data_IF_595388113859
#
_entry.id   IF_595388113859
#
_cell.length_a   1.000
_cell.length_b   1.000
_cell.length_c   1.000
_cell.angle_alpha   90.00
_cell.angle_beta   90.00
_cell.angle_gamma   90.00
#
_symmetry.space_group_name_H-M   'P 1'
#
loop_
_entity.id
_entity.type
_entity.pdbx_description
1 polymer ?
#
# COMPACT_ATOMS: atom_id res chain seq x y z
N UNK A 1 0.48 -42.79 -47.20
CA UNK A 1 0.41 -43.08 -45.59
C UNK A 1 0.66 -41.98 -44.64
N UNK A 2 0.14 -40.93 -44.90
CA UNK A 2 0.14 -39.97 -43.11
C UNK A 2 -0.29 -40.63 -42.29
N UNK A 3 0.37 -40.90 -40.97
CA UNK A 3 0.11 -40.95 -39.79
C UNK A 3 -0.62 -39.87 -39.57
N UNK A 4 -1.85 -39.29 -38.94
CA UNK A 4 -2.33 -38.52 -38.28
C UNK A 4 -1.92 -38.61 -37.04
N UNK A 5 -1.12 -37.83 -36.35
CA UNK A 5 -1.03 -37.71 -34.71
C UNK A 5 -2.73 -37.24 -33.86
N UNK A 6 -2.33 -38.06 -33.10
CA UNK A 6 -4.01 -38.02 -31.96
C UNK A 6 -3.30 -36.98 -31.47
N UNK A 7 -3.87 -35.32 -31.57
CA UNK A 7 -3.29 -34.32 -31.07
C UNK A 7 -4.88 -34.43 -29.66
N UNK A 8 -4.37 -34.71 -28.65
CA UNK A 8 -4.97 -34.71 -27.34
C UNK A 8 -5.91 -33.13 -27.30
N UNK A 9 -7.23 -33.18 -26.53
CA UNK A 9 -7.94 -32.32 -26.65
C UNK A 9 -7.47 -31.06 -26.32
N UNK A 10 -7.79 -29.57 -26.69
CA UNK A 10 -7.48 -28.52 -25.76
C UNK A 10 -7.72 -28.26 -24.28
N UNK A 11 -8.77 -28.94 -24.15
CA UNK A 11 -9.52 -28.63 -23.28
C UNK A 11 -9.28 -29.47 -21.73
N UNK A 12 -8.69 -30.70 -22.42
CA UNK A 12 -8.53 -31.85 -21.24
C UNK A 12 -6.74 -31.38 -20.80
N UNK A 13 -5.95 -30.55 -21.10
CA UNK A 13 -5.04 -29.87 -21.15
C UNK A 13 -5.35 -28.40 -19.50
N UNK A 14 -6.28 -28.05 -20.44
CA UNK A 14 -7.02 -27.04 -19.74
C UNK A 14 -6.86 -27.40 -18.67
N UNK A 15 -8.09 -28.32 -18.26
CA UNK A 15 -8.68 -28.97 -16.49
C UNK A 15 -7.23 -29.28 -15.84
N UNK A 16 -6.85 -30.23 -16.64
CA UNK A 16 -5.42 -30.58 -16.15
C UNK A 16 -4.18 -29.12 -15.17
N UNK A 17 -3.97 -28.81 -16.08
CA UNK A 17 -3.60 -27.43 -15.93
C UNK A 17 -4.44 -26.58 -14.58
N UNK A 18 -5.61 -26.56 -15.18
CA UNK A 18 -6.49 -25.56 -13.69
C UNK A 18 -6.57 -26.53 -12.33
N UNK A 19 -6.54 -28.11 -12.34
CA UNK A 19 -6.28 -28.75 -11.56
C UNK A 19 -5.21 -28.79 -10.84
N UNK A 20 -3.75 -29.13 -11.03
CA UNK A 20 -2.82 -28.24 -10.72
C UNK A 20 -2.56 -27.12 -10.25
N UNK A 21 -2.98 -26.47 -10.95
CA UNK A 21 -2.86 -25.11 -10.15
C UNK A 21 -3.87 -24.78 -8.77
N UNK A 22 -5.22 -25.89 -8.95
CA UNK A 22 -6.07 -25.51 -7.67
C UNK A 22 -5.27 -26.32 -6.29
N UNK A 23 -4.70 -27.67 -6.93
CA UNK A 23 -4.18 -28.27 -5.69
C UNK A 23 -2.73 -27.63 -5.34
N UNK A 24 -1.87 -26.69 -6.04
CA UNK A 24 -0.97 -25.74 -5.95
C UNK A 24 -1.53 -24.77 -5.00
N UNK A 25 -2.47 -24.23 -5.45
CA UNK A 25 -3.21 -23.90 -4.12
C UNK A 25 -3.38 -23.77 -2.69
N UNK A 26 -4.15 -24.65 -3.08
CA UNK A 26 -4.82 -25.84 -1.74
C UNK A 26 -3.46 -26.25 -1.19
N UNK A 27 -2.14 -26.25 -1.65
CA UNK A 27 -1.51 -27.00 -0.85
C UNK A 27 -0.58 -26.03 -0.24
N UNK A 28 -0.53 -24.72 -1.01
CA UNK A 28 -0.03 -23.51 -0.58
C UNK A 28 -1.17 -22.73 1.07
N UNK A 29 -2.04 -23.08 0.52
CA UNK A 29 -3.32 -22.60 1.40
C UNK A 29 -3.46 -23.78 3.13
N UNK A 30 -3.32 -25.30 2.66
CA UNK A 30 -3.59 -26.23 3.52
C UNK A 30 -2.09 -26.08 4.44
N UNK A 31 -0.67 -25.34 3.71
CA UNK A 31 0.66 -25.01 4.67
C UNK A 31 0.52 -23.74 5.35
N UNK A 32 0.00 -22.99 5.05
CA UNK A 32 -0.82 -22.42 5.86
C UNK A 32 -0.97 -22.09 7.04
N UNK A 33 -2.71 -23.20 6.80
CA UNK A 33 -3.61 -23.26 7.83
C UNK A 33 -2.45 -24.54 8.84
N UNK A 34 -1.32 -25.48 8.67
CA UNK A 34 -0.89 -26.08 9.46
C UNK A 34 -0.23 -25.07 10.29
N UNK A 35 0.33 -23.40 9.21
CA UNK A 35 1.17 -22.68 10.25
C UNK A 35 0.14 -22.09 10.90
N UNK A 36 -1.09 -22.22 10.76
CA UNK A 36 -1.85 -21.77 11.55
C UNK A 36 -2.10 -22.44 12.79
N UNK A 37 -2.04 -24.12 12.92
CA UNK A 37 -2.63 -25.00 13.68
C UNK A 37 -1.03 -25.35 14.72
N UNK A 38 -0.33 -24.97 14.10
CA UNK A 38 1.37 -24.92 15.03
C UNK A 38 1.41 -23.85 15.21
N UNK A 39 0.29 -22.85 15.36
CA UNK A 39 0.75 -21.31 16.12
C UNK A 39 0.05 -21.68 17.25
N UNK A 40 -1.09 -23.10 17.78
CA UNK A 40 -0.91 -22.79 19.22
C UNK A 40 0.10 -23.58 20.31
N UNK A 41 1.34 -23.85 19.61
CA UNK A 41 2.42 -24.80 20.57
C UNK A 41 3.52 -23.56 21.12
N UNK A 42 3.05 -22.15 20.61
CA UNK A 42 4.77 -21.73 21.79
C UNK A 42 4.10 -20.21 22.04
N UNK A 43 3.49 -20.68 23.43
CA UNK A 43 3.42 -19.19 24.49
C UNK A 43 4.37 -18.17 24.23
N UNK A 44 5.73 -18.44 23.98
CA UNK A 44 6.64 -17.03 23.93
C UNK A 44 6.73 -16.64 22.56
N UNK A 45 6.96 -17.22 21.12
CA UNK A 45 6.79 -16.52 20.02
C UNK A 45 5.55 -15.63 19.15
N UNK A 46 4.72 -16.06 19.99
CA UNK A 46 2.92 -15.01 19.83
C UNK A 46 3.53 -14.08 20.71
N UNK A 47 4.27 -13.36 22.00
CA UNK A 47 4.43 -12.35 22.19
C UNK A 47 5.08 -11.38 21.44
N UNK A 48 6.07 -11.82 21.04
CA UNK A 48 7.17 -11.12 20.41
C UNK A 48 6.51 -10.48 18.79
N UNK A 49 5.84 -11.79 18.30
CA UNK A 49 4.97 -11.49 16.95
C UNK A 49 4.06 -10.10 17.02
N UNK A 50 2.93 -10.34 18.13
CA UNK A 50 2.23 -9.22 18.60
C UNK A 50 2.96 -8.15 19.09
N UNK A 51 3.43 -7.57 19.63
CA UNK A 51 4.74 -6.60 19.86
C UNK A 51 5.35 -5.99 18.44
N UNK A 52 5.80 -7.05 17.88
CA UNK A 52 6.40 -6.49 16.42
C UNK A 52 5.42 -6.37 15.53
N UNK A 53 4.08 -6.68 15.42
CA UNK A 53 2.59 -6.05 15.09
C UNK A 53 2.45 -4.94 15.34
N UNK A 54 2.42 -4.85 16.62
CA UNK A 54 1.92 -3.66 17.30
C UNK A 54 2.86 -2.01 16.80
N UNK A 55 3.96 -2.52 17.13
CA UNK A 55 5.04 -1.30 16.72
C UNK A 55 4.32 -1.34 15.27
N UNK A 56 4.54 -2.15 14.47
CA UNK A 56 4.49 -1.66 12.99
C UNK A 56 2.80 -0.89 12.87
N UNK A 57 1.69 -1.87 13.08
CA UNK A 57 0.45 -0.21 13.18
C UNK A 57 0.80 0.94 13.73
N UNK A 58 1.79 1.42 14.77
CA UNK A 58 1.65 2.09 15.59
C UNK A 58 2.72 3.29 14.74
N UNK A 59 3.77 2.85 13.57
CA UNK A 59 4.25 3.61 12.98
C UNK A 59 3.60 4.00 11.76
N UNK A 60 2.92 2.75 11.28
CA UNK A 60 2.12 2.71 10.33
C UNK A 60 0.94 4.25 10.33
N UNK A 61 0.31 4.02 11.55
CA UNK A 61 -0.68 5.02 11.97
C UNK A 61 -0.13 6.68 12.26
N UNK A 62 1.09 6.91 12.96
CA UNK A 62 1.60 7.93 12.94
C UNK A 62 2.28 8.34 12.13
N UNK A 63 2.72 7.25 11.22
CA UNK A 63 3.67 8.03 10.03
C UNK A 63 2.83 8.40 8.64
N UNK A 64 1.31 7.46 8.74
CA UNK A 64 0.58 8.00 7.52
C UNK A 64 -0.54 9.49 8.27
N UNK A 65 -0.66 9.34 9.03
CA UNK A 65 -1.85 10.37 9.66
C UNK A 65 -0.75 11.54 9.17
N UNK A 66 0.63 11.72 10.13
CA UNK A 66 1.93 12.82 10.34
C UNK A 66 1.97 13.22 8.89
N UNK A 67 2.57 12.28 8.49
CA UNK A 67 3.56 12.53 6.77
C UNK A 67 2.52 13.28 6.27
N UNK A 68 1.23 12.95 5.78
CA UNK A 68 -0.10 13.45 5.30
C UNK A 68 -0.68 14.66 5.35
N UNK A 69 -0.53 15.09 7.08
CA UNK A 69 -0.85 16.19 7.36
C UNK A 69 0.66 17.44 7.38
N UNK A 70 2.27 16.56 7.55
CA UNK A 70 2.94 17.74 7.47
C UNK A 70 3.28 18.06 5.87
N UNK A 71 3.10 17.16 4.97
CA UNK A 71 3.04 17.28 3.59
C UNK A 71 2.44 18.38 3.27
N UNK A 72 1.42 18.26 3.56
CA UNK A 72 0.27 19.89 3.60
C UNK A 72 0.99 20.64 4.14
N UNK A 73 0.90 20.85 5.29
CA UNK A 73 1.60 21.62 6.25
C UNK A 73 2.74 22.36 5.27
N UNK A 74 3.53 22.21 4.86
CA UNK A 74 4.08 22.43 3.79
C UNK A 74 3.67 22.97 2.96
N UNK A 75 2.95 22.69 1.81
CA UNK A 75 2.57 23.57 0.77
C UNK A 75 1.73 24.39 1.22
N UNK A 76 0.81 24.73 2.04
CA UNK A 76 0.48 25.71 3.14
C UNK A 76 0.96 26.62 3.68
N UNK A 77 1.88 26.92 4.00
CA UNK A 77 2.82 27.27 4.05
C UNK A 77 4.50 28.17 2.76
N UNK A 78 3.51 27.77 1.72
CA UNK A 78 4.52 28.79 1.14
C UNK A 78 5.29 27.77 0.01
N UNK A 79 5.80 26.46 0.65
CA UNK A 79 6.35 25.57 0.11
C UNK A 79 5.84 25.07 -1.74
N UNK A 80 6.52 25.59 -2.29
CA UNK A 80 5.99 24.96 -3.73
C UNK A 80 6.59 24.03 -4.98
N UNK A 81 7.68 23.48 -3.71
CA UNK A 81 8.45 22.57 -4.61
C UNK A 81 8.30 21.10 -4.73
N UNK A 82 7.58 20.72 -5.61
CA UNK A 82 6.87 19.57 -5.69
C UNK A 82 8.10 18.07 -5.74
N UNK A 83 9.51 18.41 -6.13
CA UNK A 83 10.73 17.80 -6.49
C UNK A 83 11.07 17.31 -4.75
N UNK A 84 11.40 18.59 -3.79
CA UNK A 84 11.69 18.62 -2.36
C UNK A 84 10.33 17.90 -1.82
N UNK A 85 9.05 17.88 -1.81
CA UNK A 85 8.22 17.08 -1.34
C UNK A 85 8.39 15.68 -1.80
N UNK A 86 8.78 14.95 -2.80
CA UNK A 86 8.87 14.10 -3.41
C UNK A 86 10.16 13.12 -2.76
N UNK A 87 11.42 13.65 -2.78
CA UNK A 87 12.47 13.50 -2.36
C UNK A 87 12.86 13.43 -0.68
N UNK A 88 11.81 14.12 0.07
CA UNK A 88 11.52 14.35 1.48
C UNK A 88 10.62 12.29 1.69
N UNK A 89 10.21 11.90 1.01
CA UNK A 89 9.39 10.85 1.13
C UNK A 89 10.07 9.81 1.17
N UNK A 90 11.48 9.80 0.21
CA UNK A 90 12.03 8.13 0.34
C UNK A 90 14.03 9.08 1.34
N UNK A 91 13.96 10.17 1.08
CA UNK A 91 15.41 10.77 1.77
C UNK A 91 15.78 10.09 2.87
N UNK A 92 14.94 9.62 3.52
CA UNK A 92 14.67 9.08 4.99
C UNK A 92 15.60 7.60 5.24
N UNK A 93 15.58 7.11 4.09
CA UNK A 93 16.12 5.66 3.91
C UNK A 93 17.33 5.21 5.10
N UNK A 94 18.03 6.29 5.97
CA UNK A 94 19.03 6.05 6.45
C UNK A 94 18.99 5.46 7.62
N UNK A 95 17.78 6.28 8.03
CA UNK A 95 16.41 5.68 9.20
C UNK A 95 16.76 4.29 9.45
N UNK A 96 16.08 3.41 8.50
CA UNK A 96 16.19 2.07 8.08
C UNK A 96 17.50 1.40 8.71
N UNK A 97 18.62 2.04 8.72
CA UNK A 97 19.17 1.15 9.24
C UNK A 97 19.44 1.06 10.54
N UNK A 98 18.86 2.05 11.39
CA UNK A 98 18.80 1.74 13.04
C UNK A 98 18.48 0.05 13.10
N UNK A 99 17.00 0.06 12.57
CA UNK A 99 16.44 -1.66 12.36
C UNK A 99 17.65 -2.57 12.50
N UNK A 100 18.04 -2.41 11.43
CA UNK A 100 19.03 -3.29 9.98
C UNK A 100 19.63 -3.71 11.11
N UNK A 101 20.48 -2.54 11.78
CA UNK A 101 21.66 -2.96 12.66
C UNK A 101 21.23 -3.48 14.32
N UNK A 102 19.95 -2.82 14.80
CA UNK A 102 19.39 -4.08 15.61
C UNK A 102 19.44 -5.48 15.83
N UNK A 103 18.77 -5.55 14.49
CA UNK A 103 18.60 -7.09 14.02
C UNK A 103 19.73 -7.89 14.37
N UNK A 104 20.78 -7.19 13.21
CA UNK A 104 22.35 -7.93 13.50
C UNK A 104 22.80 -8.40 15.06
N UNK A 105 22.46 -7.31 16.09
CA UNK A 105 23.15 -7.33 17.30
C UNK A 105 22.17 -8.38 18.15
N UNK A 106 20.85 -8.58 17.99
CA UNK A 106 19.57 -8.74 18.56
C UNK A 106 20.12 -10.47 17.78
N UNK A 107 19.77 -11.09 17.08
CA UNK A 107 19.90 -12.08 16.47
C UNK A 107 21.26 -12.82 15.73
N UNK A 108 22.80 -11.82 15.49
CA UNK A 108 23.66 -12.02 15.04
C UNK A 108 23.67 -12.02 13.49
N UNK A 109 22.16 -11.75 13.02
CA UNK A 109 22.24 -12.10 11.73
C UNK A 109 22.99 -11.31 11.16
N UNK A 110 23.45 -11.54 10.07
CA UNK A 110 24.84 -10.71 9.02
C UNK A 110 23.71 -9.92 8.13
N UNK A 111 23.62 -8.76 7.91
CA UNK A 111 22.14 -7.80 6.88
C UNK A 111 22.90 -8.85 5.53
N UNK A 112 21.41 -8.58 4.89
CA UNK A 112 21.66 -9.15 3.26
C UNK A 112 22.39 -10.34 2.97
N UNK A 113 22.76 -11.42 4.23
CA UNK A 113 22.73 -12.39 3.75
C UNK A 113 22.09 -13.37 2.54
N UNK A 114 20.66 -13.28 2.87
CA UNK A 114 19.82 -13.96 2.14
C UNK A 114 19.13 -13.05 0.70
N UNK A 115 19.75 -12.00 0.58
CA UNK A 115 20.07 -11.39 -0.50
C UNK A 115 20.31 -11.86 -2.20
N UNK A 116 19.54 -12.25 -2.79
CA UNK A 116 20.01 -12.90 -4.30
C UNK A 116 20.23 -11.73 -5.16
N UNK A 117 20.51 -11.71 -6.32
CA UNK A 117 20.66 -10.70 -7.50
C UNK A 117 19.12 -10.63 -7.91
N UNK A 118 18.30 -11.39 -7.90
CA UNK A 118 16.90 -11.69 -8.43
C UNK A 118 16.02 -10.51 -7.55
N UNK A 119 16.26 -10.63 -6.21
CA UNK A 119 15.25 -10.12 -5.05
C UNK A 119 15.95 -8.49 -5.24
N UNK A 120 17.56 -8.14 -5.14
CA UNK A 120 18.22 -7.08 -5.45
C UNK A 120 17.34 -6.46 -7.26
N UNK A 121 17.20 -7.43 -7.67
CA UNK A 121 17.12 -6.43 -9.00
C UNK A 121 15.51 -6.17 -8.47
N UNK A 122 14.56 -6.84 -8.48
CA UNK A 122 12.93 -6.82 -8.23
C UNK A 122 12.58 -5.55 -7.24
N UNK A 123 13.76 -5.53 -6.20
CA UNK A 123 13.72 -4.52 -5.32
C UNK A 123 14.03 -2.85 -5.87
N UNK A 124 14.90 -2.73 -6.68
CA UNK A 124 15.64 -1.58 -7.36
C UNK A 124 13.90 -1.24 -8.54
N UNK A 125 13.45 -2.17 -9.31
CA UNK A 125 12.34 -1.89 -10.06
C UNK A 125 11.45 -1.45 -9.36
N UNK A 126 11.06 -1.82 -7.89
CA UNK A 126 10.02 -1.30 -7.34
C UNK A 126 10.31 -0.03 -6.95
N UNK A 127 11.48 0.05 -6.27
CA UNK A 127 12.02 1.27 -5.67
C UNK A 127 11.69 2.33 -6.64
N UNK A 128 11.95 2.48 -7.94
CA UNK A 128 11.81 3.23 -8.83
C UNK A 128 10.64 3.71 -9.00
N UNK A 129 9.68 2.38 -9.13
CA UNK A 129 7.78 2.67 -9.09
C UNK A 129 7.17 3.32 -8.06
N UNK A 130 8.30 3.26 -6.40
CA UNK A 130 8.10 3.73 -5.58
C UNK A 130 8.31 5.51 -5.77
N UNK A 131 9.20 5.69 -6.28
CA UNK A 131 9.67 7.28 -6.39
C UNK A 131 9.01 7.82 -7.15
N UNK A 132 8.09 6.91 -8.54
CA UNK A 132 6.96 7.94 -9.32
C UNK A 132 5.68 8.13 -9.10
N UNK A 133 5.69 7.12 -7.54
CA UNK A 133 4.18 6.83 -6.46
C UNK A 133 4.36 8.34 -6.28
N UNK A 134 5.77 8.70 -5.26
CA UNK A 134 6.30 9.68 -4.45
C UNK A 134 5.99 11.16 -4.99
N UNK A 135 6.23 11.11 -6.56
CA UNK A 135 6.27 12.17 -7.28
C UNK A 135 4.62 12.50 -7.38
N UNK A 136 3.96 11.42 -7.72
CA UNK A 136 2.49 11.70 -8.13
C UNK A 136 1.72 11.92 -7.08
N UNK A 137 1.62 11.84 -5.39
CA UNK A 137 1.71 12.01 -4.32
C UNK A 137 2.22 13.52 -4.12
N UNK A 138 3.25 13.74 -4.48
CA UNK A 138 3.78 15.27 -4.07
C UNK A 138 2.76 15.94 -4.96
N UNK A 139 2.48 15.74 -6.27
CA UNK A 139 1.86 16.20 -6.80
C UNK A 139 0.48 16.56 -6.44
N UNK A 140 -0.69 15.60 -5.79
CA UNK A 140 -1.87 15.46 -5.23
C UNK A 140 -2.12 16.40 -4.28
N UNK A 141 -0.79 16.41 -3.18
CA UNK A 141 -0.75 17.30 -1.87
C UNK A 141 -0.53 18.46 -2.36
N UNK A 142 0.04 18.79 -3.37
CA UNK A 142 -0.02 20.66 -3.84
C UNK A 142 -0.97 20.86 -4.49
N UNK A 143 -1.74 20.57 -4.69
CA UNK A 143 -3.08 20.79 -5.62
C UNK A 143 -4.74 20.60 -5.12
N UNK A 144 -4.44 19.68 -4.10
CA UNK A 144 -6.02 18.96 -3.69
C UNK A 144 -5.97 19.36 -1.64
N UNK A 145 -7.06 19.80 -1.22
CA UNK A 145 -6.86 19.46 0.70
C UNK A 145 -6.80 18.23 0.40
N UNK A 146 -6.26 18.13 2.07
CA UNK A 146 -5.86 16.55 2.83
C UNK A 146 -7.13 16.02 2.32
N UNK A 147 -8.34 16.42 2.45
CA UNK A 147 -9.37 15.66 2.54
C UNK A 147 -9.86 14.83 1.23
N UNK A 148 -9.84 15.59 0.31
CA UNK A 148 -10.18 15.31 -0.87
C UNK A 148 -8.87 14.87 -1.48
N UNK A 149 -7.53 14.70 -1.17
CA UNK A 149 -6.81 13.80 -2.01
C UNK A 149 -6.83 12.46 -1.18
N UNK A 150 -7.34 12.08 0.40
CA UNK A 150 -7.31 10.63 0.48
C UNK A 150 -8.61 10.28 0.23
N UNK A 151 -9.66 10.76 0.16
CA UNK A 151 -10.97 10.67 -0.77
C UNK A 151 -10.43 9.81 -2.37
N UNK A 152 -9.99 10.59 -3.04
CA UNK A 152 -9.47 10.14 -4.20
C UNK A 152 -8.36 9.03 -4.45
N UNK A 153 -7.73 9.09 -3.21
CA UNK A 153 -6.52 8.00 -3.09
C UNK A 153 -7.46 6.50 -2.67
N UNK A 154 -8.62 6.73 -2.03
CA UNK A 154 -9.78 5.29 -1.76
C UNK A 154 -10.55 5.10 -3.09
N UNK A 155 -10.08 5.29 -4.34
CA UNK A 155 -9.72 4.61 -5.82
C UNK A 155 -8.80 3.40 -6.00
N UNK A 156 -7.64 3.69 -4.78
CA UNK A 156 -6.90 2.28 -4.99
C UNK A 156 -7.56 1.28 -4.48
N UNK A 157 -8.60 1.03 -3.59
CA UNK A 157 -9.20 -0.35 -3.46
C UNK A 157 -9.96 -0.79 -4.66
N UNK A 158 -10.09 -0.02 -5.35
CA UNK A 158 -10.94 -0.38 -6.40
C UNK A 158 -10.12 -0.97 -7.58
N UNK A 159 -8.83 -0.13 -7.56
CA UNK A 159 -7.61 -0.73 -8.35
C UNK A 159 -7.26 -1.70 -7.69
N UNK A 160 -6.94 -2.05 -6.60
CA UNK A 160 -6.52 -3.32 -6.32
C UNK A 160 -7.84 -4.40 -6.15
N UNK A 161 -8.73 -4.55 -6.30
CA UNK A 161 -9.64 -5.05 -6.49
C UNK A 161 -9.61 -5.99 -7.87
N UNK A 162 -9.74 -4.75 -9.09
CA UNK A 162 -9.28 -5.06 -10.64
C UNK A 162 -8.01 -5.95 -10.69
N UNK A 163 -6.84 -5.52 -10.31
CA UNK A 163 -6.01 -5.65 -10.41
C UNK A 163 -5.51 -7.06 -9.73
N UNK A 164 -6.41 -7.59 -9.02
CA UNK A 164 -6.48 -8.64 -8.23
C UNK A 164 -7.33 -9.94 -9.07
N UNK A 165 -8.61 -8.95 -9.81
CA UNK A 165 -9.24 -9.91 -11.10
C UNK A 165 -8.18 -10.19 -11.94
N UNK A 166 -7.49 -9.28 -12.60
CA UNK A 166 -6.87 -9.53 -13.85
C UNK A 166 -5.51 -10.44 -13.05
N UNK A 167 -4.95 -10.07 -12.43
CA UNK A 167 -3.44 -11.03 -12.18
C UNK A 167 -3.77 -12.45 -11.31
N UNK A 168 -4.98 -12.59 -10.66
CA UNK A 168 -5.29 -13.60 -9.51
C UNK A 168 -6.56 -14.80 -10.51
N UNK A 169 -7.33 -14.18 -11.45
CA UNK A 169 -8.13 -14.34 -12.20
C UNK A 169 -9.36 -14.85 -11.14
N UNK A 170 -9.47 -13.97 -10.12
CA UNK A 170 -10.41 -14.04 -9.01
C UNK A 170 -11.96 -14.04 -9.33
N UNK A 171 -12.65 -14.74 -9.39
CA UNK A 171 -14.22 -14.33 -9.35
C UNK A 171 -14.74 -13.14 -8.66
N UNK A 172 -15.31 -12.24 -8.87
CA UNK A 172 -15.73 -11.25 -8.76
C UNK A 172 -17.30 -11.42 -8.33
N UNK A 173 -17.38 -10.72 -7.09
CA UNK A 173 -18.46 -11.24 -6.34
C UNK A 173 -19.21 -10.00 -6.35
N UNK A 174 -20.80 -10.23 -5.92
CA UNK A 174 -21.52 -8.46 -6.32
C UNK A 174 -21.15 -7.67 -5.18
N UNK A 175 -20.72 -8.30 -3.68
CA UNK A 175 -20.35 -7.02 -2.79
C UNK A 175 -18.95 -6.10 -3.62
N UNK A 176 -17.59 -7.29 -4.27
CA UNK A 176 -16.48 -6.39 -4.84
C UNK A 176 -17.13 -5.59 -6.02
N UNK A 177 -18.28 -5.90 -6.89
CA UNK A 177 -18.64 -5.15 -7.60
C UNK A 177 -19.29 -3.62 -7.15
N UNK A 178 -20.20 -3.79 -6.56
CA UNK A 178 -20.68 -2.62 -4.92
C UNK A 178 -19.97 -1.79 -5.31
N UNK A 179 -18.39 -2.57 -4.28
CA UNK A 179 -17.41 -1.69 -4.04
C UNK A 179 -16.60 -0.69 -4.92
N UNK A 180 -16.65 -1.42 -6.05
CA UNK A 180 -16.27 -0.23 -7.25
C UNK A 180 -16.67 0.68 -7.45
N UNK A 181 -18.24 0.57 -7.82
CA UNK A 181 -19.13 1.23 -8.35
C UNK A 181 -19.14 2.52 -7.46
N UNK A 182 -19.49 1.98 -6.45
CA UNK A 182 -19.36 3.49 -5.12
C UNK A 182 -18.08 3.69 -4.84
N UNK A 183 -17.09 3.60 -4.96
CA UNK A 183 -15.59 4.29 -5.26
C UNK A 183 -15.57 4.89 -6.43
N UNK A 184 -15.85 4.45 -6.97
CA UNK A 184 -16.15 4.88 -8.99
C UNK A 184 -17.04 6.31 -8.87
N UNK A 185 -18.24 6.25 -7.93
CA UNK A 185 -19.22 7.01 -8.18
C UNK A 185 -18.79 8.42 -7.29
N UNK A 186 -18.12 7.97 -5.94
CA UNK A 186 -17.53 8.91 -5.02
C UNK A 186 -16.48 9.79 -5.90
N UNK A 187 -15.62 9.04 -6.57
CA UNK A 187 -14.58 9.97 -7.53
C UNK A 187 -14.99 11.02 -8.25
N UNK A 188 -16.10 10.67 -9.50
CA UNK A 188 -16.50 11.39 -9.79
C UNK A 188 -17.47 12.52 -9.19
N UNK A 189 -17.62 12.42 -8.31
CA UNK A 189 -18.43 13.27 -7.51
C UNK A 189 -17.61 14.10 -7.15
N UNK A 190 -16.32 13.71 -6.10
CA UNK A 190 -16.11 15.25 -6.56
C UNK A 190 -15.32 15.67 -7.32
N UNK A 191 -14.94 15.44 -8.34
CA UNK A 191 -14.52 15.80 -9.60
C UNK A 191 -15.27 16.69 -9.92
N UNK A 192 -16.75 16.55 -10.12
CA UNK A 192 -17.68 17.40 -10.18
C UNK A 192 -18.17 18.63 -9.20
N UNK A 193 -17.64 18.18 -7.63
CA UNK A 193 -17.47 19.16 -6.91
C UNK A 193 -16.40 19.79 -6.64
N UNK A 194 -16.09 20.24 -8.12
CA UNK A 194 -13.91 20.92 -8.05
C UNK A 194 -14.26 22.34 -7.83
N UNK A 195 -15.80 22.30 -8.29
CA UNK A 195 -15.90 24.66 -7.99
C UNK A 195 -15.78 25.02 -6.45
N UNK A 196 -16.63 23.97 -5.62
CA UNK A 196 -16.84 24.12 -4.11
C UNK A 196 -15.37 23.93 -2.96
N UNK A 197 -14.75 22.62 -4.25
CA UNK A 197 -13.26 22.17 -2.98
C UNK A 197 -11.90 22.73 -3.45
N UNK A 198 -12.33 23.78 -4.56
CA UNK A 198 -11.02 24.53 -4.91
C UNK A 198 -10.26 25.60 -3.72
N UNK A 199 -8.33 24.86 -3.45
CA UNK A 199 -8.16 25.78 -2.57
C UNK A 199 -8.23 27.44 -3.61
N UNK A 200 -8.49 28.23 -2.56
CA UNK A 200 -8.76 29.96 -2.90
C UNK A 200 -7.02 30.37 -3.88
N UNK A 201 -7.68 31.05 -5.20
CA UNK A 201 -6.10 31.10 -6.03
C UNK A 201 -5.97 30.04 -7.00
N UNK A 202 -6.31 28.63 -7.00
CA UNK A 202 -6.14 27.86 -7.71
C UNK A 202 -6.81 27.79 -9.06
N UNK A 203 -6.18 27.03 -10.01
CA UNK A 203 -7.23 26.95 -11.42
C UNK A 203 -7.61 25.79 -11.62
N UNK A 204 -8.43 25.67 -12.17
CA UNK A 204 -9.38 24.04 -12.55
C UNK A 204 -8.59 23.13 -13.19
N UNK A 205 -7.40 23.83 -14.25
CA UNK A 205 -6.56 22.90 -14.80
C UNK A 205 -5.84 21.84 -13.47
N UNK A 206 -5.27 23.24 -12.68
CA UNK A 206 -4.29 22.73 -11.65
C UNK A 206 -4.66 21.63 -10.78
N UNK A 207 -6.71 21.79 -10.25
CA UNK A 207 -6.80 21.04 -9.83
C UNK A 207 -7.25 19.38 -9.74
N UNK A 208 -7.46 19.11 -11.52
CA UNK A 208 -7.48 18.21 -12.36
C UNK A 208 -6.23 17.35 -12.08
N UNK A 209 -4.97 18.50 -12.65
CA UNK A 209 -3.47 17.47 -12.57
C UNK A 209 -3.82 16.83 -11.29
N UNK A 210 -3.84 17.70 -9.90
CA UNK A 210 -3.68 16.93 -9.04
C UNK A 210 -4.62 15.78 -8.26
N UNK A 211 -6.01 15.65 -9.15
CA UNK A 211 -6.99 14.96 -9.09
C UNK A 211 -6.52 13.74 -10.05
N UNK A 212 -6.07 13.37 -10.96
CA UNK A 212 -5.12 12.79 -11.61
C UNK A 212 -3.98 11.85 -11.32
N UNK A 213 -3.07 12.64 -10.85
CA UNK A 213 -1.88 12.35 -10.20
C UNK A 213 -2.66 11.63 -9.02
N UNK A 214 -3.58 11.93 -7.85
CA UNK A 214 -3.89 11.16 -6.96
C UNK A 214 -4.25 9.17 -7.29
N UNK A 215 -5.17 10.02 -8.41
CA UNK A 215 -5.51 8.75 -9.04
C UNK A 215 -4.94 7.35 -9.20
N UNK A 216 -3.91 8.06 -9.96
CA UNK A 216 -2.67 7.53 -10.80
C UNK A 216 -1.41 6.82 -9.73
N UNK A 217 -0.93 7.67 -8.01
CA UNK A 217 -0.86 7.25 -7.13
C UNK A 217 -1.57 6.20 -6.44
N UNK A 218 -2.84 6.15 -6.09
CA UNK A 218 -3.61 5.33 -5.76
C UNK A 218 -3.72 3.63 -6.88
N UNK A 219 -3.31 3.74 -7.79
CA UNK A 219 -2.92 2.77 -8.54
C UNK A 219 -1.87 2.02 -8.81
N UNK A 220 -1.09 2.72 -8.59
CA UNK A 220 0.35 2.21 -8.61
C UNK A 220 0.50 1.96 -6.88
N UNK A 221 0.06 2.25 -6.45
CA UNK A 221 -0.20 1.46 -4.55
C UNK A 221 -0.72 0.51 -4.85
N UNK A 222 -2.29 0.37 -5.64
CA UNK A 222 -2.74 -0.97 -5.49
C UNK A 222 -1.84 -1.57 -6.34
N UNK A 223 -1.27 -1.54 -7.16
CA UNK A 223 -0.08 -2.59 -8.07
C UNK A 223 0.71 -2.90 -6.85
N UNK A 224 1.51 -2.08 -5.79
CA UNK A 224 2.10 -2.47 -4.80
C UNK A 224 2.12 -3.48 -3.78
N UNK A 225 1.09 -3.18 -3.39
CA UNK A 225 0.55 -4.34 -2.09
C UNK A 225 0.41 -5.66 -2.36
N UNK A 226 0.11 -6.22 -3.57
CA UNK A 226 -0.03 -7.50 -4.16
C UNK A 226 1.42 -8.24 -4.82
N UNK A 227 2.20 -7.39 -5.39
CA UNK A 227 3.49 -7.42 -5.88
C UNK A 227 4.06 -7.42 -4.66
N UNK A 228 4.38 -7.32 -3.89
CA UNK A 228 4.72 -6.86 -2.21
C UNK A 228 4.36 -8.58 -1.76
N UNK A 229 3.32 -8.63 -1.43
CA UNK A 229 2.66 -9.96 -0.69
C UNK A 229 3.38 -11.20 -1.34
N UNK A 230 3.43 -11.09 -2.95
CA UNK A 230 3.76 -12.16 -3.16
C UNK A 230 5.28 -12.13 -3.13
N UNK A 231 6.41 -10.97 -3.15
CA UNK A 231 7.77 -10.89 -3.35
C UNK A 231 7.81 -11.69 -1.63
N UNK A 232 6.74 -11.49 -0.81
CA UNK A 232 7.82 -11.67 1.12
C UNK A 232 7.08 -13.00 1.48
N UNK A 233 6.02 -13.94 0.30
CA UNK A 233 6.54 -15.14 0.85
C UNK A 233 7.47 -16.04 0.61
N UNK A 234 8.38 -15.19 -0.54
CA UNK A 234 9.43 -15.57 -0.49
C UNK A 234 11.08 -15.57 0.27
N UNK A 235 10.10 -14.47 1.40
CA UNK A 235 11.41 -13.99 2.22
C UNK A 235 11.00 -14.67 3.34
N UNK A 236 12.37 -15.08 4.17
CA UNK A 236 12.52 -15.84 4.89
C UNK A 236 12.36 -15.22 6.25
N UNK A 237 12.25 -13.81 6.90
CA UNK A 237 12.07 -13.52 8.12
C UNK A 237 12.26 -11.67 7.78
N UNK A 238 11.53 -10.92 8.96
CA UNK A 238 10.81 -9.78 8.54
C UNK A 238 12.36 -8.53 8.98
N UNK A 239 13.58 -8.87 8.86
CA UNK A 239 14.61 -8.33 8.87
C UNK A 239 15.26 -8.30 7.06
N UNK A 240 14.99 -8.99 6.60
CA UNK A 240 14.90 -9.02 5.06
C UNK A 240 13.69 -8.13 4.39
N UNK A 241 12.52 -8.50 4.88
CA UNK A 241 11.29 -7.42 4.32
C UNK A 241 12.10 -5.58 4.82
N UNK A 242 12.79 -5.24 5.76
CA UNK A 242 13.45 -4.10 6.17
C UNK A 242 14.71 -3.55 5.37
N UNK A 243 15.07 -4.71 4.97
CA UNK A 243 16.66 -4.87 4.11
C UNK A 243 16.08 -4.60 2.67
N UNK A 244 14.88 -4.96 1.87
CA UNK A 244 14.40 -4.95 1.03
C UNK A 244 13.51 -2.99 1.10
N UNK A 245 12.74 -2.76 2.17
CA UNK A 245 12.83 -1.56 1.90
C UNK A 245 13.76 -0.42 1.88
N UNK A 246 14.63 -0.96 2.30
CA UNK A 246 16.12 0.07 2.39
C UNK A 246 16.32 0.51 1.02
N UNK A 247 16.08 -0.86 0.27
CA UNK A 247 17.09 -0.72 -1.28
C UNK A 247 15.84 0.00 -2.09
N UNK A 248 14.62 -0.79 -2.08
CA UNK A 248 13.58 0.14 -2.73
C UNK A 248 13.58 1.92 -2.43
N UNK A 249 14.10 2.06 -1.23
CA UNK A 249 13.80 4.05 -1.02
C UNK A 249 15.34 4.36 -1.15
N UNK A 250 16.20 3.75 -1.71
CA UNK A 250 17.46 4.20 -1.94
C UNK A 250 17.33 4.17 -3.77
N UNK A 251 16.55 3.34 -3.85
CA UNK A 251 16.47 3.84 -5.64
C UNK A 251 15.39 4.95 -6.04
N UNK A 252 14.13 4.81 -4.97
CA UNK A 252 13.42 6.16 -4.91
C UNK A 252 14.16 7.11 -4.53
N UNK A 253 15.06 7.55 -3.98
CA UNK A 253 15.71 8.48 -3.27
C UNK A 253 16.42 8.99 -4.72
N UNK A 254 17.35 8.14 -5.43
CA UNK A 254 18.16 8.26 -6.58
C UNK A 254 17.43 8.80 -7.72
N UNK A 255 16.09 8.30 -7.87
CA UNK A 255 15.06 9.04 -9.11
C UNK A 255 14.64 10.47 -8.05
N UNK A 256 14.42 10.63 -6.91
CA UNK A 256 14.08 11.93 -6.70
C UNK A 256 15.21 12.85 -6.22
N UNK A 257 16.39 12.08 -6.49
CA UNK A 257 17.51 12.90 -6.57
C UNK A 257 18.04 13.55 -7.75
N UNK A 258 17.69 12.80 -8.74
CA UNK A 258 18.07 13.46 -10.57
C UNK A 258 17.07 14.18 -10.72
N UNK A 259 15.32 14.24 -10.15
CA UNK A 259 14.72 15.23 -10.32
C UNK A 259 14.86 16.44 -9.73
N UNK A 260 15.36 16.25 -8.22
CA UNK A 260 16.12 17.70 -7.54
C UNK A 260 17.29 18.30 -8.47
N UNK A 261 18.03 17.57 -8.88
CA UNK A 261 19.42 18.08 -9.80
C UNK A 261 18.60 18.61 -10.82
N UNK A 262 17.73 18.15 -11.77
CA UNK A 262 17.38 18.19 -13.48
C UNK A 262 16.50 19.96 -13.00
N UNK A 263 15.62 19.69 -11.59
CA UNK A 263 14.78 20.72 -11.42
C UNK A 263 15.42 22.37 -10.24
N UNK A 264 16.88 22.12 -10.17
CA UNK A 264 17.31 23.00 -9.43
C UNK A 264 16.93 22.73 -7.78
N UNK A 265 16.44 21.60 -7.06
CA UNK A 265 15.94 21.99 -6.34
C UNK A 265 16.89 22.21 -5.07
N UNK A 266 17.50 21.94 -5.28
CA UNK A 266 18.14 22.29 -3.69
C UNK A 266 18.64 23.42 -3.63
N UNK A 267 18.69 24.21 -4.76
CA UNK A 267 18.64 25.52 -4.59
C UNK A 267 17.16 26.25 -4.00
N UNK A 268 16.04 25.64 -5.05
CA UNK A 268 15.13 25.77 -4.44
C UNK A 268 14.62 25.94 -3.01
N UNK A 269 15.16 24.51 -2.33
CA UNK A 269 15.00 23.98 -0.89
C UNK A 269 15.76 25.56 -0.26
N UNK A 270 17.14 25.74 -0.05
CA UNK A 270 17.27 27.09 0.28
C UNK A 270 16.66 28.28 0.19
N UNK A 271 16.74 28.25 -0.84
CA UNK A 271 15.77 29.69 -1.40
C UNK A 271 14.32 29.94 -0.43
N UNK A 272 13.89 28.77 -0.75
CA UNK A 272 12.19 28.62 0.29
C UNK A 272 12.69 28.83 1.71
N UNK A 273 13.43 27.75 2.00
CA UNK A 273 13.77 27.89 3.48
C UNK A 273 13.99 29.37 4.27
N UNK A 274 14.87 30.42 3.77
CA UNK A 274 15.17 31.49 3.89
C UNK A 274 13.92 32.46 3.56
N UNK A 275 13.34 32.20 1.94
CA UNK A 275 12.91 34.00 1.42
C UNK A 275 11.21 33.48 1.45
N UNK A 276 10.88 32.76 1.23
CA UNK A 276 9.83 32.20 0.45
C UNK A 276 8.71 31.50 2.05
N UNK A 277 9.48 30.64 2.65
CA UNK A 277 8.38 29.77 3.94
C UNK A 277 7.78 31.00 5.04
N UNK A 278 6.54 31.10 5.22
CA UNK A 278 5.97 32.15 5.81
C UNK A 278 6.72 32.37 7.52
N UNK A 279 6.66 30.99 7.93
CA UNK A 279 6.73 30.38 9.68
C UNK A 279 8.50 30.89 9.75
N UNK A 280 9.55 31.34 8.57
CA UNK A 280 10.75 31.48 8.47
C UNK A 280 11.62 30.10 8.01
N UNK A 281 12.74 29.79 8.41
CA UNK A 281 13.98 28.67 8.11
C UNK A 281 13.75 27.73 9.02
N UNK A 282 14.22 28.36 10.56
CA UNK A 282 13.53 27.37 11.20
C UNK A 282 12.41 26.07 11.26
N UNK A 283 11.47 26.93 11.39
CA UNK A 283 10.12 25.64 10.77
C UNK A 283 9.96 24.92 9.78
N UNK A 284 10.70 25.70 8.63
CA UNK A 284 11.10 24.83 7.03
C UNK A 284 11.82 23.59 7.53
N UNK A 285 13.22 23.46 7.95
CA UNK A 285 13.59 22.73 7.98
C UNK A 285 13.15 21.39 9.32
N UNK A 286 12.26 22.17 10.39
CA UNK A 286 11.68 21.18 11.56
C UNK A 286 10.43 20.54 10.54
N UNK A 287 9.72 21.11 9.62
CA UNK A 287 8.59 20.40 8.64
C UNK A 287 9.26 19.48 8.11
N UNK A 288 10.47 19.94 6.74
CA UNK A 288 11.17 18.76 6.49
C UNK A 288 11.77 17.86 6.98
N UNK A 289 12.38 17.85 7.79
CA UNK A 289 12.98 17.00 8.96
C UNK A 289 11.89 15.55 9.55
N UNK A 290 10.78 16.52 10.47
CA UNK A 290 9.26 15.69 10.66
C UNK A 290 8.53 15.02 9.60
N UNK A 291 8.97 15.65 8.03
CA UNK A 291 7.92 15.17 7.07
C UNK A 291 8.98 13.48 6.87
N UNK A 292 10.23 13.65 6.66
CA UNK A 292 11.05 12.65 6.80
C UNK A 292 11.11 11.53 7.65
N UNK A 293 11.18 11.79 8.85
CA UNK A 293 10.65 10.87 9.83
C UNK A 293 9.66 9.88 9.38
N UNK A 294 8.76 10.89 9.46
CA UNK A 294 7.28 10.65 9.16
C UNK A 294 6.47 9.21 8.19
N UNK A 295 7.62 9.74 7.05
CA UNK A 295 7.34 8.90 6.39
C UNK A 295 7.88 7.73 5.75
N UNK A 296 9.10 7.87 6.52
CA UNK A 296 10.21 5.99 6.85
C UNK A 296 9.03 5.47 7.59
N UNK A 297 8.16 6.02 8.68
CA UNK A 297 7.42 5.05 9.92
C UNK A 297 6.30 4.80 8.99
N UNK A 298 5.85 5.65 8.10
CA UNK A 298 4.67 5.23 6.84
C UNK A 298 4.95 4.17 6.20
N UNK A 299 6.50 3.95 5.54
CA UNK A 299 6.91 2.91 4.64
C UNK A 299 7.24 1.73 5.49
N UNK A 300 8.00 1.71 6.37
CA UNK A 300 8.26 1.07 7.58
C UNK A 300 7.13 0.22 7.85
N UNK A 301 5.82 1.14 8.50
CA UNK A 301 4.88 0.26 8.64
C UNK A 301 4.26 -0.46 7.85
N UNK A 302 4.03 0.18 6.50
CA UNK A 302 3.15 -0.57 5.76
C UNK A 302 3.97 -1.90 5.06
N UNK A 303 5.45 -2.01 5.22
CA UNK A 303 6.07 -2.94 4.87
C UNK A 303 5.64 -4.34 5.58
N UNK A 304 6.00 -3.76 6.89
CA UNK A 304 5.75 -4.63 8.30
C UNK A 304 4.17 -5.37 8.09
N UNK A 305 3.58 -4.14 8.15
CA UNK A 305 1.79 -4.83 7.74
C UNK A 305 1.79 -5.95 6.84
N UNK A 306 2.07 -5.85 5.52
CA UNK A 306 1.96 -6.76 4.52
C UNK A 306 2.71 -7.79 4.93
N UNK A 307 3.93 -7.69 5.46
CA UNK A 307 4.47 -9.33 5.78
C UNK A 307 3.82 -9.91 6.81
N UNK A 308 3.30 -9.49 7.93
CA UNK A 308 3.06 -9.76 9.19
C UNK A 308 1.19 -10.26 9.19
N UNK A 309 0.54 -9.49 8.13
CA UNK A 309 -1.24 -9.91 8.05
C UNK A 309 -1.40 -9.93 6.89
N UNK A 310 -3.10 -10.59 7.07
CA UNK A 310 -3.56 -11.16 5.81
C UNK A 310 -4.19 -10.07 5.15
N UNK A 311 -4.58 -10.00 3.92
CA UNK A 311 -5.01 -8.37 3.30
C UNK A 311 -5.78 -8.52 3.45
N UNK A 312 -6.93 -9.21 4.37
CA UNK A 312 -7.98 -8.97 4.92
C UNK A 312 -7.71 -7.73 6.16
N UNK A 313 -6.80 -8.20 7.20
CA UNK A 313 -6.57 -7.63 8.26
C UNK A 313 -6.10 -5.97 7.77
N UNK A 314 -5.15 -6.15 6.50
CA UNK A 314 -4.59 -4.68 6.05
C UNK A 314 -5.42 -3.85 5.45
N UNK A 315 -6.43 -4.26 4.76
CA UNK A 315 -7.52 -3.70 3.97
C UNK A 315 -8.26 -2.97 4.63
N UNK A 316 -8.59 -3.52 6.42
CA UNK A 316 -9.33 -3.21 7.37
C UNK A 316 -9.06 -1.52 7.98
N UNK A 317 -7.28 -2.17 8.25
CA UNK A 317 -6.38 -1.24 8.52
C UNK A 317 -5.93 0.42 7.52
N UNK A 318 -6.00 0.05 6.39
CA UNK A 318 -5.54 1.00 5.33
C UNK A 318 -7.43 1.73 5.06
N UNK A 319 -7.95 0.92 5.67
CA UNK A 319 -9.75 1.67 5.43
C UNK A 319 -9.76 2.74 6.44
N UNK A 320 -9.02 2.48 7.71
CA UNK A 320 -9.28 3.75 8.77
C UNK A 320 -8.16 4.54 8.98
N UNK A 321 -7.40 3.99 8.63
CA UNK A 321 -6.18 5.28 8.03
C UNK A 321 -6.77 6.09 7.09
N UNK A 322 -6.98 5.90 5.81
CA UNK A 322 -8.00 6.70 5.45
C UNK A 322 -8.90 7.86 5.90
N UNK A 323 -9.90 7.00 6.41
CA UNK A 323 -11.00 7.91 7.32
C UNK A 323 -10.47 8.88 8.09
N UNK A 324 -9.35 8.72 9.09
CA UNK A 324 -9.07 9.34 9.76
C UNK A 324 -7.47 10.44 9.13
N UNK A 325 -7.20 10.54 7.97
CA UNK A 325 -6.62 11.29 7.10
C UNK A 325 -7.41 12.35 6.46
N UNK A 326 -8.69 11.97 6.30
CA UNK A 326 -9.68 12.41 6.02
C UNK A 326 -10.41 13.79 7.07
N UNK A 327 -10.49 13.19 8.00
CA UNK A 327 -11.19 13.57 9.39
C UNK A 327 -9.05 14.62 9.57
N UNK A 328 -8.62 14.27 9.73
CA UNK A 328 -7.13 14.78 9.91
C UNK A 328 -6.98 16.41 9.14
N UNK A 329 -7.63 16.26 7.69
CA UNK A 329 -7.53 17.28 6.64
C UNK A 329 -8.53 18.52 7.10
N UNK A 330 -9.94 18.21 8.15
CA UNK A 330 -10.80 18.83 8.33
C UNK A 330 -10.57 19.67 9.50
N UNK A 331 -9.83 18.53 10.20
CA UNK A 331 -9.85 19.20 11.69
C UNK A 331 -8.60 20.09 12.26
N UNK A 332 -7.31 19.75 11.40
CA UNK A 332 -6.41 20.86 11.11
C UNK A 332 -6.33 21.81 10.85
N UNK A 333 -7.23 21.80 8.98
CA UNK A 333 -6.93 22.37 8.03
C UNK A 333 -8.36 23.12 7.65
N UNK A 334 -9.26 22.85 8.78
CA UNK A 334 -10.14 23.80 8.13
C UNK A 334 -10.76 23.48 6.82
N UNK A 335 -10.56 22.31 6.10
CA UNK A 335 -10.89 21.64 4.94
C UNK A 335 -12.46 22.17 4.86
N UNK A 336 -12.43 22.60 3.67
CA UNK A 336 -14.42 22.95 3.30
C UNK A 336 -15.10 21.69 3.48
N UNK A 337 -15.67 21.19 4.01
CA UNK A 337 -16.45 19.94 3.97
C UNK A 337 -17.87 20.14 3.36
N UNK A 338 -18.32 20.49 1.99
CA UNK A 338 -19.17 20.41 2.01
C UNK A 338 -19.68 19.18 1.83
N UNK A 339 -20.99 19.45 1.20
CA UNK A 339 -22.54 18.61 0.81
C UNK A 339 -21.58 16.98 -0.34
N UNK A 340 -20.87 17.55 -1.40
CA UNK A 340 -20.28 16.56 -2.38
C UNK A 340 -19.50 15.55 -1.25
N UNK A 341 -18.12 16.15 -0.55
CA UNK A 341 -17.62 15.49 -0.10
C UNK A 341 -18.35 14.62 0.71
N UNK A 342 -19.00 15.11 2.05
CA UNK A 342 -20.10 14.36 2.89
C UNK A 342 -20.57 13.23 2.10
N UNK A 343 -21.42 13.12 1.22
CA UNK A 343 -22.12 12.28 0.26
C UNK A 343 -20.34 11.48 -0.35
N UNK A 344 -19.32 11.76 -1.13
CA UNK A 344 -18.20 11.02 -1.50
C UNK A 344 -17.84 10.10 0.03
N UNK A 345 -17.95 10.34 0.84
CA UNK A 345 -17.12 10.24 2.64
C UNK A 345 -18.13 8.92 2.41
N UNK A 346 -19.32 9.11 2.26
CA UNK A 346 -20.42 8.01 2.86
C UNK A 346 -20.50 6.74 1.64
N UNK A 347 -20.05 7.30 0.82
CA UNK A 347 -20.04 6.27 -0.45
C UNK A 347 -18.83 5.71 -0.51
N UNK A 348 -17.64 6.40 -0.32
CA UNK A 348 -16.39 5.38 -0.08
C UNK A 348 -16.74 4.76 1.47
N UNK A 349 -17.41 4.71 2.45
CA UNK A 349 -17.16 4.02 3.58
C UNK A 349 -18.13 2.56 3.61
N UNK A 350 -19.47 3.00 2.53
CA UNK A 350 -20.11 1.99 2.11
C UNK A 350 -19.51 1.25 1.22
N UNK A 351 -18.31 1.70 0.16
CA UNK A 351 -17.66 1.01 -0.80
C UNK A 351 -16.54 -0.11 0.22
N UNK A 352 -16.22 0.74 1.24
CA UNK A 352 -14.98 -0.14 1.80
C UNK A 352 -15.61 -1.24 3.02
N UNK A 353 -16.89 -1.37 3.13
CA UNK A 353 -18.00 -1.80 3.42
C UNK A 353 -17.99 -3.27 3.51
N UNK A 354 -18.75 -2.87 1.63
CA UNK A 354 -18.54 -4.09 0.57
C UNK A 354 -17.32 -4.81 0.63
N UNK A 355 -15.97 -4.12 0.41
CA UNK A 355 -15.02 -4.80 -0.06
C UNK A 355 -14.56 -5.85 1.07
N UNK A 356 -14.81 -5.36 2.46
CA UNK A 356 -14.31 -6.20 3.67
C UNK A 356 -15.14 -7.34 3.53
N UNK A 357 -16.51 -7.44 3.50
CA UNK A 357 -17.55 -8.19 3.61
C UNK A 357 -17.54 -9.21 1.98
N UNK A 358 -16.91 -8.82 0.94
CA UNK A 358 -16.31 -9.59 -0.35
C UNK A 358 -14.86 -10.51 0.39
N UNK A 359 -14.19 -9.81 0.57
CA UNK A 359 -13.06 -10.80 1.61
C UNK A 359 -13.45 -11.78 2.34
N UNK A 360 -14.49 -11.29 3.60
CA UNK A 360 -15.01 -12.40 4.65
C UNK A 360 -15.73 -13.22 4.10
N UNK A 361 -16.16 -12.93 2.80
CA UNK A 361 -17.13 -14.22 2.30
C UNK A 361 -16.31 -14.99 1.44
N UNK A 362 -15.01 -14.96 1.11
CA UNK A 362 -14.48 -15.52 0.29
C UNK A 362 -13.34 -16.60 1.10
N UNK A 363 -13.26 -15.92 2.34
CA UNK A 363 -12.51 -16.57 3.50
C UNK A 363 -13.46 -17.72 3.77
N UNK A 364 -14.74 -17.43 4.06
CA UNK A 364 -15.03 -18.71 4.39
C UNK A 364 -15.77 -19.83 3.65
N UNK A 365 -15.45 -19.48 2.35
CA UNK A 365 -15.97 -20.06 1.15
C UNK A 365 -14.82 -20.98 1.34
N UNK A 366 -13.85 -20.84 1.34
CA UNK A 366 -12.42 -21.34 1.00
C UNK A 366 -12.54 -22.22 2.12
N UNK A 367 -12.25 -21.77 3.58
CA UNK A 367 -12.45 -22.20 4.60
C UNK A 367 -13.38 -23.81 4.85
N UNK A 368 -14.73 -23.72 4.50
CA UNK A 368 -15.91 -24.64 4.20
C UNK A 368 -15.87 -25.59 3.09
N UNK A 369 -14.61 -25.13 2.10
CA UNK A 369 -14.12 -26.43 1.32
C UNK A 369 -12.87 -27.17 1.29
N UNK A 370 -12.26 -27.06 2.23
CA UNK A 370 -11.19 -27.82 3.01
C UNK A 370 -11.75 -28.51 4.15
N UNK A 371 -12.73 -27.96 4.75
CA UNK A 371 -13.37 -28.91 5.85
C UNK A 371 -14.32 -30.08 5.03
N UNK A 372 -14.70 -29.73 4.07
CA UNK A 372 -15.38 -30.76 3.34
C UNK A 372 -14.43 -31.71 2.68
N UNK A 373 -13.36 -31.57 2.23
CA UNK A 373 -12.24 -32.04 1.78
C UNK A 373 -11.49 -33.02 2.96
N UNK A 374 -11.14 -32.51 3.94
CA UNK A 374 -10.82 -33.45 5.16
C UNK A 374 -11.70 -34.30 5.22
N UNK A 375 -13.02 -33.65 5.47
CA UNK A 375 -14.47 -34.83 5.80
C UNK A 375 -14.09 -36.00 4.67
N UNK A 376 -14.04 -35.75 3.51
CA UNK A 376 -13.97 -37.18 2.51
C UNK A 376 -12.82 -37.66 2.42
N UNK A 377 -11.54 -37.71 3.10
CA UNK A 377 -10.51 -38.06 3.10
C UNK A 377 -10.45 -39.16 4.26
N UNK A 378 -11.25 -38.60 5.25
CA UNK A 378 -11.22 -39.25 6.58
C UNK A 378 -12.31 -40.49 6.35
N UNK A 379 -13.35 -40.22 5.46
CA UNK A 379 -14.42 -40.95 5.41
C UNK A 379 -13.74 -42.51 4.21
N UNK A 380 -13.13 -41.44 3.12
CA UNK A 380 -12.41 -42.58 2.14
C UNK A 380 -11.18 -43.63 3.02
N UNK A 381 -10.64 -43.39 4.09
CA UNK A 381 -9.38 -43.63 5.17
C UNK A 381 -10.63 -45.02 6.02
N UNK A 382 -11.33 -44.57 5.99
CA UNK A 382 -12.16 -45.47 7.18
C UNK A 382 -12.58 -46.59 6.14
N UNK A 383 -12.72 -46.64 5.24
CA UNK A 383 -13.78 -47.58 4.36
C UNK A 383 -12.37 -48.64 3.76
N UNK A 384 -11.13 -48.28 4.29
CA UNK A 384 -10.14 -49.54 4.00
C UNK A 384 -9.56 -50.04 5.09
N UNK A 385 -9.90 -49.44 6.30
CA UNK A 385 -9.28 -50.25 7.32
C UNK A 385 -10.42 -51.33 8.15
#
# INVERSE_FOLDING_TARGET
>A
MELSSVQQPPALNQHRQEQEQDDEAAASFSRSLVKMHDKEQETGRNRYYMILLGINYMCLFVGSVSSSLLSKFYFNHKGGSRWVSTWVQCAGFPLLLFPIYLFKICTHRKPFTGFTPKILCLSICIGFLLGINNLLFSWGNSYLPVSTNSLVLSTQLAFTLITSVIIVKQKITFANLNCVILLTVSSVLLALGSSHDKPRGLTKGKYFIGFFSTVGAGLLFALYLPIMEKIYRKVYCYAMVIEMQLVMEIAATALSTVGMVAGGGFSEMKTESIKVFDLGAKAYWLTVGFNVVTWQLCFMGTAGMVFLTTSLTGGVCMTALMGINVLGGVLVYGDHFGGFKAVSTLLCLWGFCSYIYGIYIKTKEEENKIDNSNSREKMSSSDYA
#
